data_IF_140452504673
#
_entry.id   IF_140452504673
#
_cell.length_a   1.000
_cell.length_b   1.000
_cell.length_c   1.000
_cell.angle_alpha   90.00
_cell.angle_beta   90.00
_cell.angle_gamma   90.00
#
_symmetry.space_group_name_H-M   'P 1'
#
loop_
_entity.id
_entity.type
_entity.pdbx_description
1 polymer ?
#
# COMPACT_ATOMS: atom_id res chain seq x y z
N UNK A 1 28.86 -17.93 29.28
CA UNK A 1 28.90 -16.05 28.75
C UNK A 1 28.87 -15.07 29.64
N UNK A 2 29.25 -14.27 29.75
CA UNK A 2 29.42 -13.18 30.98
C UNK A 2 28.58 -11.97 30.67
N UNK A 3 28.12 -11.33 32.00
CA UNK A 3 27.20 -10.00 31.84
C UNK A 3 27.65 -9.05 30.74
N UNK A 4 27.16 -8.43 29.81
CA UNK A 4 27.71 -7.08 28.93
C UNK A 4 28.00 -8.08 27.69
N UNK A 5 27.87 -9.34 27.73
CA UNK A 5 28.20 -10.05 26.44
C UNK A 5 27.47 -9.54 25.13
N UNK A 6 26.69 -9.22 25.46
CA UNK A 6 25.38 -8.63 24.18
C UNK A 6 24.75 -7.72 24.75
N UNK A 7 24.20 -6.75 23.99
CA UNK A 7 23.39 -5.33 24.24
C UNK A 7 22.30 -5.37 23.32
N UNK A 8 20.79 -5.08 23.26
CA UNK A 8 20.07 -4.70 22.54
C UNK A 8 19.57 -3.15 22.48
N UNK A 9 19.57 -2.34 21.58
CA UNK A 9 19.17 -1.03 21.37
C UNK A 9 17.68 -1.35 20.43
N UNK A 10 16.74 -1.41 20.85
CA UNK A 10 15.18 -1.36 20.32
C UNK A 10 14.73 -0.10 20.21
N UNK A 11 14.52 0.25 18.43
CA UNK A 11 14.29 1.15 18.05
C UNK A 11 12.88 1.02 17.01
N UNK A 12 11.79 1.71 17.77
CA UNK A 12 10.49 1.65 16.31
C UNK A 12 10.99 2.15 14.64
N UNK A 13 10.93 1.39 14.28
CA UNK A 13 10.98 1.62 12.57
C UNK A 13 9.80 1.50 11.48
N UNK A 14 9.10 0.90 11.76
CA UNK A 14 7.70 1.33 11.34
C UNK A 14 6.48 1.59 12.18
N UNK A 15 5.30 2.03 11.56
CA UNK A 15 4.09 1.97 12.62
C UNK A 15 2.94 1.62 11.77
N UNK A 16 2.03 0.77 12.24
CA UNK A 16 1.09 0.65 11.93
C UNK A 16 0.14 1.93 10.79
N UNK A 17 0.36 2.01 9.78
CA UNK A 17 -0.68 3.27 8.44
C UNK A 17 -2.11 2.93 8.99
N UNK A 18 -3.03 1.87 9.12
CA UNK A 18 -3.90 2.59 9.46
C UNK A 18 -4.91 3.25 10.17
N UNK A 19 -4.03 3.10 11.37
CA UNK A 19 -4.41 4.56 11.73
C UNK A 19 -4.62 5.85 11.24
N UNK A 20 -3.83 6.39 10.05
CA UNK A 20 -3.28 7.23 9.28
C UNK A 20 -4.95 6.90 8.07
N UNK A 21 -4.58 5.87 7.83
CA UNK A 21 -5.77 5.51 6.49
C UNK A 21 -6.89 5.92 7.03
N UNK A 22 -7.85 5.36 8.01
CA UNK A 22 -8.89 5.49 8.43
C UNK A 22 -9.24 6.49 8.95
N UNK A 23 -8.68 7.52 8.97
CA UNK A 23 -8.71 9.19 9.12
C UNK A 23 -9.18 9.75 7.96
N UNK A 24 -8.55 8.97 6.89
CA UNK A 24 -8.25 9.89 5.54
C UNK A 24 -9.01 8.30 4.85
N UNK A 25 -10.72 8.16 4.77
CA UNK A 25 -11.39 7.01 4.24
C UNK A 25 -11.17 7.42 2.67
N UNK A 26 -11.20 8.71 2.26
CA UNK A 26 -11.73 8.45 0.37
C UNK A 26 -10.24 8.06 -0.21
N UNK A 27 -9.38 8.61 0.36
CA UNK A 27 -8.18 7.79 -0.23
C UNK A 27 -8.09 6.28 -0.43
N UNK A 28 -8.87 5.62 0.10
CA UNK A 28 -8.67 4.25 0.08
C UNK A 28 -10.05 3.48 -0.41
N UNK A 29 -11.11 4.86 -0.48
CA UNK A 29 -12.19 4.38 -1.21
C UNK A 29 -12.62 4.58 -2.76
N UNK A 30 -11.17 5.48 -3.56
CA UNK A 30 -10.92 6.08 -4.68
C UNK A 30 -10.38 4.62 -5.08
N UNK A 31 -8.99 4.25 -4.35
CA UNK A 31 -8.76 3.04 -4.66
C UNK A 31 -9.44 1.72 -4.78
N UNK A 32 -10.46 1.54 -4.20
CA UNK A 32 -11.39 0.52 -3.83
C UNK A 32 -12.21 0.88 -5.34
N UNK A 33 -12.92 1.93 -5.60
CA UNK A 33 -13.35 1.99 -6.74
C UNK A 33 -12.77 1.63 -8.11
N UNK A 34 -11.44 2.11 -8.35
CA UNK A 34 -10.72 1.54 -9.39
C UNK A 34 -10.48 0.32 -9.61
N UNK A 35 -10.21 -0.48 -8.57
CA UNK A 35 -9.91 -1.62 -8.32
C UNK A 35 -11.50 -2.13 -9.07
N UNK A 36 -12.62 -2.01 -8.93
CA UNK A 36 -13.88 -2.51 -8.97
C UNK A 36 -14.38 -1.77 -10.50
N UNK A 37 -14.27 -0.95 -10.63
CA UNK A 37 -14.34 -0.44 -12.11
C UNK A 37 -13.34 -1.53 -12.76
N UNK A 38 -12.11 -1.63 -12.72
CA UNK A 38 -11.00 -2.34 -13.57
C UNK A 38 -11.79 -4.56 -13.25
N UNK A 39 -12.72 -4.17 -12.81
CA UNK A 39 -12.65 -5.46 -13.03
C UNK A 39 -12.67 -6.84 -11.18
N UNK A 40 -11.70 -5.85 -10.48
CA UNK A 40 -10.74 -6.64 -9.52
C UNK A 40 -11.52 -6.26 -8.13
N UNK A 41 -12.25 -6.91 -7.43
CA UNK A 41 -12.74 -7.32 -5.86
C UNK A 41 -11.95 -6.77 -5.15
N UNK A 42 -11.79 -5.31 -4.49
CA UNK A 42 -10.79 -5.08 -3.26
C UNK A 42 -11.04 -5.62 -1.69
N UNK A 43 -9.99 -6.22 -1.36
CA UNK A 43 -10.26 -6.25 -0.21
C UNK A 43 -8.97 -5.74 0.39
N UNK A 44 -8.94 -6.01 1.64
CA UNK A 44 -7.62 -5.30 2.54
C UNK A 44 -7.02 -6.78 3.41
N UNK A 45 -5.88 -7.06 3.21
CA UNK A 45 -5.80 -7.68 3.81
C UNK A 45 -3.98 -7.23 5.01
N UNK A 46 -3.67 -7.47 6.12
CA UNK A 46 -2.29 -7.23 6.51
C UNK A 46 -1.18 -7.35 6.08
N UNK A 47 -0.24 -7.01 5.57
CA UNK A 47 1.09 -7.38 5.39
C UNK A 47 2.10 -7.53 6.41
N UNK A 48 3.25 -8.33 6.40
CA UNK A 48 4.64 -8.20 6.93
C UNK A 48 5.41 -7.35 6.72
N UNK A 49 5.80 -6.58 7.92
CA UNK A 49 7.15 -5.66 7.52
C UNK A 49 6.39 -4.28 7.44
N UNK A 50 7.66 -3.23 7.16
CA UNK A 50 7.29 -1.98 6.59
C UNK A 50 7.42 -1.81 5.51
N UNK A 51 6.67 -0.46 5.13
CA UNK A 51 6.37 -0.14 3.52
C UNK A 51 7.09 1.13 3.43
N UNK A 52 7.42 2.00 2.62
CA UNK A 52 7.59 3.40 1.92
C UNK A 52 6.00 3.79 2.56
N UNK A 53 4.98 3.28 2.03
CA UNK A 53 3.41 3.88 2.43
C UNK A 53 3.27 4.02 3.59
N UNK A 54 3.58 3.60 4.97
CA UNK A 54 3.26 3.73 5.70
C UNK A 54 4.25 4.78 6.93
N UNK A 55 5.71 4.72 6.32
CA UNK A 55 6.37 6.15 6.84
C UNK A 55 6.11 7.62 6.39
N UNK A 56 5.49 7.29 4.66
CA UNK A 56 5.07 8.28 3.89
C UNK A 56 3.48 8.86 4.64
N UNK A 57 2.87 7.81 4.90
CA UNK A 57 1.30 8.13 6.25
C UNK A 57 1.38 8.78 6.98
N UNK A 58 2.72 8.59 7.94
CA UNK A 58 3.11 9.19 9.33
C UNK A 58 4.03 10.54 8.85
N UNK A 59 3.91 10.96 7.99
CA UNK A 59 4.89 12.09 7.40
C UNK A 59 3.84 12.98 7.12
N UNK A 60 2.15 12.69 6.84
CA UNK A 60 1.34 13.52 6.48
C UNK A 60 0.77 13.57 5.06
N UNK A 61 1.21 12.47 4.52
CA UNK A 61 0.95 11.99 3.14
C UNK A 61 0.05 10.09 3.54
N UNK A 62 -1.23 10.62 3.47
CA UNK A 62 -1.87 8.92 3.31
C UNK A 62 -1.69 8.16 2.24
N UNK A 63 -1.33 6.88 2.45
CA UNK A 63 -0.34 6.47 1.15
C UNK A 63 -0.01 4.79 1.59
N UNK A 64 -1.74 3.68 1.34
CA UNK A 64 -2.22 3.03 1.35
C UNK A 64 -1.74 2.34 0.15
N UNK A 65 -1.15 0.57 0.75
CA UNK A 65 -0.21 -0.08 -0.31
C UNK A 65 -1.50 -0.42 -1.43
N UNK A 66 -1.00 -0.59 -2.60
CA UNK A 66 -1.96 -1.41 -3.63
C UNK A 66 -1.04 -2.63 -3.89
N UNK A 67 -1.61 -3.49 -4.61
CA UNK A 67 -1.49 -4.83 -5.31
C UNK A 67 -0.53 -4.63 -6.13
N UNK A 68 0.78 -5.50 -6.91
CA UNK A 68 1.72 -5.62 -7.74
C UNK A 68 1.63 -6.46 -8.44
N UNK A 69 0.47 -7.27 -8.90
CA UNK A 69 0.71 -8.72 -9.57
C UNK A 69 1.86 -9.81 -9.03
N UNK A 70 2.58 -9.56 -7.77
CA UNK A 70 3.43 -10.61 -7.16
C UNK A 70 2.87 -11.59 -6.28
N UNK A 71 3.67 -12.55 -6.43
CA UNK A 71 3.17 -13.75 -5.06
C UNK A 71 4.31 -14.20 -4.70
N UNK A 72 4.20 -14.42 -3.67
CA UNK A 72 5.09 -15.72 -2.12
C UNK A 72 6.09 -14.37 -2.79
N UNK A 73 6.05 -13.54 -1.80
CA UNK A 73 7.34 -12.17 -1.81
C UNK A 73 8.20 -13.00 -0.59
N UNK A 74 10.06 -12.65 -0.95
CA UNK A 74 10.64 -12.99 -0.27
C UNK A 74 11.02 -14.16 -0.08
N UNK A 75 10.54 -15.13 -1.11
CA UNK A 75 10.46 -16.52 -1.06
C UNK A 75 11.68 -17.33 -2.10
N UNK A 76 12.10 -18.05 -1.95
CA UNK A 76 12.56 -18.92 -3.26
C UNK A 76 11.61 -18.95 -4.76
N UNK A 77 10.64 -19.31 -4.05
CA UNK A 77 8.98 -19.13 -5.02
C UNK A 77 8.38 -17.73 -5.13
N UNK A 78 9.19 -16.88 -5.24
CA UNK A 78 8.25 -15.43 -5.38
C UNK A 78 8.03 -15.95 -6.92
N UNK A 79 6.86 -15.06 -7.36
CA UNK A 79 6.83 -15.63 -8.59
C UNK A 79 5.57 -13.81 -8.75
N UNK A 80 5.82 -13.54 -10.24
CA UNK A 80 4.36 -12.41 -10.86
C UNK A 80 3.90 -13.17 -11.87
N UNK A 81 2.48 -13.04 -12.12
CA UNK A 81 1.22 -12.94 -13.19
C UNK A 81 1.19 -11.86 -13.91
N UNK A 82 1.92 -12.42 -15.35
CA UNK A 82 1.44 -10.85 -16.50
C UNK A 82 0.03 -10.38 -16.10
N UNK A 83 -1.20 -10.92 -15.96
CA UNK A 83 -2.14 -10.57 -16.36
C UNK A 83 -2.66 -9.65 -14.65
N UNK A 84 -2.04 -10.23 -13.85
CA UNK A 84 -2.21 -9.13 -12.66
C UNK A 84 -1.32 -8.11 -12.67
N UNK A 85 -0.29 -8.15 -12.96
CA UNK A 85 0.73 -6.97 -13.69
C UNK A 85 -0.17 -6.08 -14.40
N UNK A 86 -0.33 -6.62 -15.57
CA UNK A 86 -1.71 -5.59 -16.55
C UNK A 86 -2.60 -4.95 -15.65
N UNK A 87 -3.29 -5.60 -14.76
CA UNK A 87 -4.56 -5.07 -14.04
C UNK A 87 -4.09 -4.21 -13.32
N UNK A 88 -3.12 -4.05 -12.77
CA UNK A 88 -2.25 -3.64 -11.76
C UNK A 88 -1.97 -2.13 -11.98
N UNK A 89 -1.19 -1.69 -13.41
CA UNK A 89 -0.75 -0.90 -14.48
C UNK A 89 -2.62 -0.27 -14.58
N UNK A 90 -3.69 -1.24 -15.16
CA UNK A 90 -4.89 -0.28 -15.51
C UNK A 90 -5.31 0.74 -14.02
N UNK A 91 -4.68 -0.09 -13.04
CA UNK A 91 -5.45 0.38 -11.98
C UNK A 91 -4.55 1.43 -11.49
N UNK A 92 -3.73 1.62 -11.60
CA UNK A 92 -2.76 2.65 -11.34
C UNK A 92 -2.84 4.43 -12.52
N UNK A 93 -2.86 3.81 -13.31
CA UNK A 93 -3.32 4.92 -14.85
C UNK A 93 -4.93 5.58 -14.54
N UNK A 94 -6.04 4.43 -13.84
CA UNK A 94 -7.01 4.71 -13.43
C UNK A 94 -7.15 6.07 -12.60
N UNK A 95 -6.68 5.59 -10.97
CA UNK A 95 -6.18 6.75 -9.96
C UNK A 95 -5.84 7.76 -10.30
N UNK A 96 -4.57 8.05 -11.49
CA UNK A 96 -3.82 9.36 -11.84
C UNK A 96 -4.65 9.96 -12.34
N UNK A 97 -5.69 9.22 -13.40
CA UNK A 97 -6.47 9.92 -14.33
C UNK A 97 -7.69 10.60 -13.83
N UNK A 98 -8.04 9.55 -12.74
CA UNK A 98 -9.39 10.18 -12.14
C UNK A 98 -8.96 11.65 -11.23
N UNK A 99 -7.77 11.50 -10.51
CA UNK A 99 -7.31 12.37 -9.52
C UNK A 99 -7.47 13.71 -10.33
N UNK A 100 -6.74 13.84 -11.81
CA UNK A 100 -6.91 15.25 -12.23
C UNK A 100 -8.40 15.48 -12.39
N UNK A 101 -9.31 14.95 -12.49
CA UNK A 101 -10.76 15.09 -12.90
C UNK A 101 -11.06 15.57 -11.97
N UNK A 102 -11.14 14.93 -10.29
CA UNK A 102 -11.69 15.68 -9.00
C UNK A 102 -10.92 17.23 -8.88
N UNK A 103 -9.89 17.05 -9.14
CA UNK A 103 -8.98 18.67 -9.16
C UNK A 103 -9.88 19.79 -9.50
N UNK A 104 -10.35 19.29 -11.34
CA UNK A 104 -11.01 19.96 -12.16
C UNK A 104 -12.55 20.16 -11.49
N UNK A 105 -12.91 19.16 -11.25
CA UNK A 105 -15.22 19.34 -10.29
C UNK A 105 -14.66 20.30 -9.27
N UNK A 106 -13.99 20.38 -8.71
CA UNK A 106 -13.83 21.13 -7.14
C UNK A 106 -13.60 22.66 -7.70
N UNK A 107 -13.60 22.80 -8.31
CA UNK A 107 -12.84 24.78 -9.37
C UNK A 107 -14.69 25.35 -9.25
#
# INVERSE_FOLDING_TARGET
YGEGTASAEIKDSYYNMREIIEKNPDVLERAREAMREEGVEPYSSPIRGGTDGARLSFMGLPCPNLCTGGHMYHSRHEYAVLEHMEKCADIALRLMTDTVKYKNGKN
#
